data_IF_262221084534
#
_entry.id   IF_262221084534
#
_cell.length_a   1.000
_cell.length_b   1.000
_cell.length_c   1.000
_cell.angle_alpha   90.00
_cell.angle_beta   90.00
_cell.angle_gamma   90.00
#
_symmetry.space_group_name_H-M   'P 1'
#
loop_
_entity.id
_entity.type
_entity.pdbx_description
1 polymer ?
#
# COMPACT_ATOMS: atom_id res chain seq x y z
N UNK A 1 -36.07 15.57 18.33
CA UNK A 1 -34.29 15.26 18.70
C UNK A 1 -33.13 15.07 17.24
N UNK A 2 -32.30 15.82 17.42
CA UNK A 2 -31.54 15.64 16.43
C UNK A 2 -30.19 15.05 16.58
N UNK A 3 -30.00 14.11 15.76
CA UNK A 3 -28.53 13.07 16.12
C UNK A 3 -27.30 14.09 16.21
N UNK A 4 -26.26 13.59 17.14
CA UNK A 4 -24.99 14.16 17.03
C UNK A 4 -23.98 12.96 17.56
N UNK A 5 -22.99 13.20 16.72
CA UNK A 5 -21.66 12.36 16.90
C UNK A 5 -21.08 12.54 17.78
N UNK A 6 -20.77 11.62 19.29
CA UNK A 6 -20.39 11.72 20.45
C UNK A 6 -19.43 11.56 20.13
N UNK A 7 -18.28 10.35 19.89
CA UNK A 7 -17.11 10.02 19.26
C UNK A 7 -16.49 9.37 18.02
N UNK A 8 -15.55 9.65 18.02
CA UNK A 8 -14.77 8.57 16.98
C UNK A 8 -13.00 8.66 17.17
N UNK A 9 -12.89 7.20 16.58
CA UNK A 9 -11.29 7.07 17.17
C UNK A 9 -11.10 5.68 15.65
N UNK A 10 -9.77 6.30 15.36
CA UNK A 10 -9.45 5.01 14.42
C UNK A 10 -8.20 4.81 14.96
N UNK A 11 -7.63 3.41 14.33
CA UNK A 11 -6.17 3.21 14.19
C UNK A 11 -6.06 2.70 12.88
N UNK A 12 -4.41 2.46 12.65
CA UNK A 12 -3.67 2.16 11.79
C UNK A 12 -2.56 0.94 11.74
N UNK A 13 -2.05 0.16 11.54
CA UNK A 13 -1.32 -0.73 11.50
C UNK A 13 0.30 0.11 11.49
N UNK A 14 1.20 0.05 12.04
CA UNK A 14 2.35 0.88 12.14
C UNK A 14 3.60 0.92 11.07
N UNK A 15 3.69 -0.18 9.79
CA UNK A 15 4.69 -0.12 9.05
C UNK A 15 3.83 0.78 7.83
N UNK A 16 4.54 2.05 7.45
CA UNK A 16 4.04 3.02 6.76
C UNK A 16 5.02 2.32 5.14
N UNK A 17 4.38 2.54 3.99
CA UNK A 17 4.47 1.86 3.07
C UNK A 17 4.28 3.07 2.09
N UNK A 18 5.26 3.76 1.78
CA UNK A 18 5.30 4.93 0.81
C UNK A 18 5.28 4.13 -0.51
N UNK A 19 4.40 4.36 -1.56
CA UNK A 19 3.72 4.25 -3.05
C UNK A 19 5.02 4.02 -3.50
N UNK A 20 6.28 4.68 -3.33
CA UNK A 20 7.33 4.16 -4.84
C UNK A 20 8.01 3.25 -4.26
N UNK A 21 7.92 3.31 -3.00
CA UNK A 21 8.73 1.74 -2.21
C UNK A 21 7.84 0.84 -2.57
N UNK A 22 6.73 0.71 -2.32
CA UNK A 22 5.52 -0.64 -2.74
C UNK A 22 5.60 -0.90 -4.39
N UNK A 23 5.52 0.21 -5.34
CA UNK A 23 5.90 0.31 -6.77
C UNK A 23 7.52 -0.73 -6.83
N UNK A 24 8.39 0.11 -6.56
CA UNK A 24 10.12 -0.60 -6.16
C UNK A 24 9.70 -2.12 -6.11
N UNK A 25 9.09 -2.36 -4.86
CA UNK A 25 9.02 -3.84 -4.58
C UNK A 25 8.28 -4.70 -5.21
N UNK A 26 6.91 -3.90 -6.02
CA UNK A 26 5.57 -5.01 -6.66
C UNK A 26 6.91 -5.09 -8.03
N UNK A 27 7.42 -4.35 -8.29
CA UNK A 27 8.16 -4.65 -9.79
C UNK A 27 9.47 -5.87 -9.37
N UNK A 28 10.08 -6.01 -8.82
CA UNK A 28 10.96 -6.65 -7.74
C UNK A 28 10.17 -8.03 -7.73
N UNK A 29 9.38 -8.01 -7.16
CA UNK A 29 8.68 -9.47 -6.81
C UNK A 29 7.63 -9.59 -8.06
N UNK A 30 6.95 -9.14 -8.89
CA UNK A 30 6.54 -9.39 -9.92
C UNK A 30 7.25 -10.10 -11.16
N UNK A 31 8.68 -9.59 -10.83
CA UNK A 31 9.90 -9.56 -12.78
C UNK A 31 9.29 -11.01 -13.57
N UNK A 32 8.90 -11.94 -12.69
CA UNK A 32 8.52 -13.10 -13.63
C UNK A 32 7.06 -13.06 -14.91
N UNK A 33 6.60 -12.27 -14.11
CA UNK A 33 5.06 -12.01 -15.04
C UNK A 33 5.13 -11.09 -15.94
N UNK A 34 5.15 -12.15 -17.10
CA UNK A 34 5.10 -11.04 -18.33
C UNK A 34 4.28 -9.61 -18.45
N UNK A 35 3.01 -9.62 -18.06
CA UNK A 35 2.18 -8.50 -18.11
C UNK A 35 2.56 -7.60 -16.92
N UNK A 36 3.78 -7.61 -15.91
CA UNK A 36 3.48 -6.90 -14.60
C UNK A 36 3.73 -5.74 -15.15
N UNK A 37 4.60 -5.19 -16.26
CA UNK A 37 5.06 -3.42 -16.69
C UNK A 37 4.09 -3.16 -17.15
N UNK A 38 2.50 -3.69 -17.97
CA UNK A 38 1.20 -3.00 -17.75
C UNK A 38 0.56 -2.29 -16.49
N UNK A 39 0.27 -3.16 -15.54
CA UNK A 39 -0.18 -2.71 -14.67
C UNK A 39 0.92 -1.71 -13.50
N UNK A 40 1.69 -2.01 -13.64
CA UNK A 40 2.82 -1.28 -12.41
C UNK A 40 2.38 0.16 -12.57
N UNK A 41 1.94 0.94 -14.07
CA UNK A 41 1.10 2.62 -13.94
C UNK A 41 -0.11 2.72 -12.57
N UNK A 42 -0.58 1.43 -12.42
CA UNK A 42 -1.52 1.38 -11.38
C UNK A 42 -1.51 2.08 -10.50
N UNK A 43 0.04 2.32 -9.50
CA UNK A 43 0.58 2.71 -8.63
C UNK A 43 0.44 4.44 -8.68
N UNK A 44 0.91 4.77 -9.73
CA UNK A 44 0.80 6.65 -10.12
C UNK A 44 -0.51 7.30 -9.85
N UNK A 45 -1.51 6.00 -10.55
CA UNK A 45 -2.67 6.45 -11.17
C UNK A 45 -3.77 6.29 -10.02
N UNK A 46 -3.79 5.65 -8.33
CA UNK A 46 -4.58 5.61 -7.55
C UNK A 46 -4.69 6.71 -6.64
N UNK A 47 -3.33 7.77 -6.40
CA UNK A 47 -4.07 8.62 -5.48
C UNK A 47 -3.65 8.39 -4.21
N UNK A 48 -2.91 7.33 -4.43
CA UNK A 48 -2.42 6.61 -2.28
C UNK A 48 -1.29 7.39 -1.90
N UNK A 49 -0.85 8.03 -1.58
CA UNK A 49 0.37 8.80 -1.58
C UNK A 49 1.62 7.51 -0.44
N UNK A 50 0.64 6.71 0.74
CA UNK A 50 1.07 5.81 1.55
C UNK A 50 0.17 4.64 1.78
N UNK A 51 0.35 3.42 2.44
CA UNK A 51 -0.27 2.52 3.13
C UNK A 51 0.05 2.53 4.50
N UNK A 52 -0.78 1.42 4.81
CA UNK A 52 -0.30 0.89 6.29
C UNK A 52 -0.25 -0.44 6.37
N UNK A 53 0.69 -1.11 6.84
CA UNK A 53 0.71 -2.82 6.84
C UNK A 53 1.01 -3.11 8.01
N UNK A 54 0.94 -4.45 8.44
CA UNK A 54 0.98 -5.24 9.39
C UNK A 54 1.98 -5.60 9.72
N UNK A 55 3.07 -6.05 8.36
CA UNK A 55 4.41 -6.35 8.71
C UNK A 55 4.98 -5.35 7.72
N UNK A 56 6.40 -5.36 8.10
CA UNK A 56 7.26 -4.55 7.35
C UNK A 56 7.50 -4.44 5.74
N UNK A 57 7.46 -3.45 4.92
CA UNK A 57 7.82 -3.93 3.53
C UNK A 57 9.22 -5.02 2.95
N UNK A 58 9.98 -5.25 3.93
CA UNK A 58 10.92 -6.07 3.97
C UNK A 58 10.31 -7.86 4.15
N UNK A 59 9.31 -7.96 4.84
CA UNK A 59 8.33 -9.06 4.53
C UNK A 59 8.33 -9.91 3.39
N UNK A 60 8.32 -9.05 2.31
CA UNK A 60 8.00 -9.44 1.07
C UNK A 60 9.13 -9.80 0.35
N UNK A 61 10.06 -9.54 0.39
CA UNK A 61 11.53 -10.23 0.08
C UNK A 61 12.05 -11.63 -0.21
N UNK A 62 11.24 -12.34 0.30
CA UNK A 62 11.49 -13.88 0.68
C UNK A 62 10.61 -13.98 -0.85
N UNK A 63 11.29 -14.06 -1.98
CA UNK A 63 11.57 -15.72 -2.49
C UNK A 63 12.93 -15.97 -3.32
#
# INVERSE_FOLDING_TARGET
>A
MRARLQALKSAVPPYVLEQNDVLARASRLFRERRDIERLLPVFTNTGIERRYSCVPITWYDAE
#
